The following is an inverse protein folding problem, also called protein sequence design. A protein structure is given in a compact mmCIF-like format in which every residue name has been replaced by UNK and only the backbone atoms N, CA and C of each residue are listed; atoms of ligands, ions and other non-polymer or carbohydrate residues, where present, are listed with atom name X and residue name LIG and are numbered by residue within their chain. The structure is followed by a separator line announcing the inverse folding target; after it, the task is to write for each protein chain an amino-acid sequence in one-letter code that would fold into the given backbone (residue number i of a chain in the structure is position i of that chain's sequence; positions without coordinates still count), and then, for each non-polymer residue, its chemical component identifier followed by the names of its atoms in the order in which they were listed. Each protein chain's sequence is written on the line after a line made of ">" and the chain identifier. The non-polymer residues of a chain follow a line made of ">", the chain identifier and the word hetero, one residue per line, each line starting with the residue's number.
data_IF_866276595015
#
_entry.id   IF_866276595015
#
_cell.length_a   1.000
_cell.length_b   1.000
_cell.length_c   1.000
_cell.angle_alpha   90.00
_cell.angle_beta   90.00
_cell.angle_gamma   90.00
#
_symmetry.space_group_name_H-M   'P 1'
#
loop_
_entity.id
_entity.type
_entity.pdbx_description
1 polymer ?
#
# COMPACT_ATOMS: atom_id res chain seq x y z
N UNK A 1 -29.46 -1.62 -5.58
CA UNK A 1 -29.33 -1.80 -6.88
C UNK A 1 -29.61 -0.34 -7.71
N UNK A 2 -31.16 0.20 -7.58
CA UNK A 2 -31.35 1.17 -8.47
C UNK A 2 -30.51 2.39 -8.15
N UNK A 3 -30.37 2.40 -6.91
CA UNK A 3 -29.75 3.53 -6.23
C UNK A 3 -28.31 3.54 -6.72
N UNK A 4 -27.46 2.30 -6.10
CA UNK A 4 -25.86 2.22 -6.63
C UNK A 4 -25.95 2.31 -7.79
N UNK A 5 -26.74 2.03 -9.19
CA UNK A 5 -26.48 2.17 -10.30
C UNK A 5 -26.70 3.62 -10.37
N UNK A 6 -27.30 4.42 -10.10
CA UNK A 6 -27.30 6.07 -9.95
C UNK A 6 -26.29 6.40 -9.91
N UNK A 7 -25.46 6.19 -8.48
CA UNK A 7 -24.55 6.48 -7.68
C UNK A 7 -23.16 6.40 -8.73
N UNK A 8 -23.33 4.91 -8.94
CA UNK A 8 -22.22 4.35 -10.21
C UNK A 8 -21.90 5.67 -11.28
N UNK A 9 -23.05 5.80 -12.08
CA UNK A 9 -23.39 6.33 -13.34
C UNK A 9 -23.09 7.97 -12.88
N UNK A 10 -23.05 8.35 -11.63
CA UNK A 10 -23.10 9.77 -11.08
C UNK A 10 -21.13 10.08 -11.08
N UNK A 11 -20.66 8.86 -10.50
CA UNK A 11 -19.11 8.88 -10.54
C UNK A 11 -18.60 8.74 -11.56
N UNK A 12 -18.97 7.87 -12.56
CA UNK A 12 -18.67 8.23 -14.58
C UNK A 12 -18.82 9.77 -15.01
N UNK A 13 -19.86 10.63 -14.39
CA UNK A 13 -19.92 11.86 -15.41
C UNK A 13 -18.91 12.77 -14.30
N UNK A 14 -18.57 11.98 -13.01
CA UNK A 14 -17.87 13.53 -12.54
C UNK A 14 -16.37 13.55 -13.07
N UNK A 15 -15.84 15.18 -13.06
CA UNK A 15 -14.90 15.27 -13.19
C UNK A 15 -13.66 15.08 -12.14
N UNK A 16 -12.57 14.61 -12.55
CA UNK A 16 -11.46 13.99 -11.59
C UNK A 16 -10.90 15.01 -10.45
N UNK A 17 -11.13 16.72 -10.61
CA UNK A 17 -11.02 17.45 -9.74
C UNK A 17 -12.36 17.13 -8.12
N UNK A 18 -13.45 17.23 -8.75
CA UNK A 18 -14.79 17.13 -8.30
C UNK A 18 -14.54 15.56 -7.70
N UNK A 19 -14.53 14.93 -8.23
CA UNK A 19 -13.98 13.06 -7.75
C UNK A 19 -13.26 13.26 -6.42
N UNK A 20 -11.61 13.98 -6.43
CA UNK A 20 -10.82 14.50 -5.16
C UNK A 20 -11.24 15.08 -4.19
N UNK A 21 -12.00 16.08 -4.39
CA UNK A 21 -12.95 17.02 -3.55
C UNK A 21 -13.99 16.57 -2.17
N UNK A 22 -14.88 15.30 -3.12
CA UNK A 22 -15.67 14.80 -2.89
C UNK A 22 -15.17 13.67 -1.97
N UNK A 23 -13.78 12.93 -2.34
CA UNK A 23 -13.33 11.78 -1.46
C UNK A 23 -12.45 12.60 -0.45
N UNK A 24 -12.00 13.52 -0.67
CA UNK A 24 -11.58 14.50 0.69
C UNK A 24 -12.48 15.03 1.78
N UNK A 25 -13.43 14.90 1.45
CA UNK A 25 -14.90 15.86 2.03
C UNK A 25 -15.45 14.76 2.56
N UNK A 26 -15.51 13.29 2.07
CA UNK A 26 -16.17 11.87 2.66
C UNK A 26 -15.62 10.94 2.53
N UNK A 27 -14.32 10.85 3.10
CA UNK A 27 -13.41 9.86 3.03
C UNK A 27 -14.41 8.36 3.63
N UNK A 28 -13.71 7.21 2.83
CA UNK A 28 -14.42 6.10 2.88
C UNK A 28 -14.19 5.45 4.44
N UNK A 29 -15.23 5.34 5.15
CA UNK A 29 -15.55 4.84 6.39
C UNK A 29 -15.51 3.13 6.46
N UNK A 30 -14.25 2.90 6.78
CA UNK A 30 -13.88 1.47 6.80
C UNK A 30 -14.26 1.08 8.02
N UNK A 31 -15.63 0.18 8.59
CA UNK A 31 -16.10 -0.14 9.48
C UNK A 31 -15.20 -1.19 10.39
N UNK A 32 -14.35 -2.12 9.41
CA UNK A 32 -13.61 -3.54 9.96
C UNK A 32 -12.29 -2.71 10.00
N UNK A 33 -11.97 -1.70 10.45
CA UNK A 33 -10.74 -1.23 9.98
C UNK A 33 -9.84 -1.74 11.82
N UNK A 34 -8.93 -2.54 11.14
CA UNK A 34 -8.45 -3.31 13.23
C UNK A 34 -7.10 -2.47 13.36
N UNK A 35 -6.96 -2.00 14.38
CA UNK A 35 -5.79 -1.38 15.06
C UNK A 35 -4.90 -2.47 14.96
N UNK A 36 -3.57 -1.76 14.17
CA UNK A 36 -2.37 -3.01 13.71
C UNK A 36 -1.56 -1.65 14.02
N UNK A 37 -0.57 -2.92 15.05
CA UNK A 37 0.93 -2.21 15.90
C UNK A 37 1.85 -2.32 15.29
N UNK A 38 2.99 -1.71 15.73
CA UNK A 38 4.12 -2.14 14.88
C UNK A 38 5.07 -3.39 15.10
N UNK A 39 5.20 -4.40 14.20
CA UNK A 39 6.13 -5.96 14.45
C UNK A 39 6.93 -5.88 14.83
N UNK A 40 7.45 -7.07 15.00
CA UNK A 40 8.93 -6.89 16.24
C UNK A 40 9.31 -7.61 14.66
N UNK A 41 11.08 -7.67 14.97
CA UNK A 41 11.27 -7.96 13.59
C UNK A 41 11.39 -9.88 13.41
N UNK A 42 10.79 -10.34 12.25
CA UNK A 42 10.82 -11.93 12.13
C UNK A 42 9.35 -12.73 12.57
N UNK A 43 8.83 -10.74 13.94
CA UNK A 43 7.64 -11.68 13.98
C UNK A 43 6.21 -12.83 13.11
N UNK A 44 5.63 -13.07 13.86
CA UNK A 44 4.69 -14.04 12.68
C UNK A 44 3.96 -13.44 12.85
N UNK A 45 3.48 -13.05 11.32
CA UNK A 45 1.82 -12.61 11.34
C UNK A 45 0.97 -13.64 11.57
N UNK A 46 -0.18 -12.93 12.22
CA UNK A 46 -1.61 -13.94 12.19
C UNK A 46 -3.16 -12.93 11.45
N UNK A 47 -2.98 -13.82 10.20
CA UNK A 47 -4.17 -13.31 9.72
C UNK A 47 -5.39 -13.50 10.92
N UNK A 48 -6.38 -12.22 11.00
CA UNK A 48 -7.53 -12.26 11.25
C UNK A 48 -8.58 -13.15 10.91
N UNK A 49 -9.10 -13.32 9.62
CA UNK A 49 -9.80 -14.12 8.77
C UNK A 49 -10.43 -13.00 7.85
N UNK A 50 -11.42 -13.52 7.06
CA UNK A 50 -12.16 -13.14 6.44
C UNK A 50 -13.16 -13.07 6.57
N UNK A 51 -13.85 -14.26 7.26
CA UNK A 51 -14.94 -14.71 7.63
C UNK A 51 -15.91 -13.91 8.62
N UNK A 52 -17.20 -13.66 8.97
CA UNK A 52 -17.79 -13.48 10.06
C UNK A 52 -17.09 -11.61 10.70
N UNK A 53 -16.72 -10.84 9.50
CA UNK A 53 -16.41 -9.77 9.77
C UNK A 53 -17.56 -9.02 9.35
N UNK A 54 -18.85 -9.10 9.15
CA UNK A 54 -20.16 -8.32 8.99
C UNK A 54 -20.47 -8.01 10.52
N UNK A 55 -20.49 -9.12 11.32
CA UNK A 55 -20.80 -8.98 12.93
C UNK A 55 -20.10 -8.31 13.56
N UNK A 56 -20.29 -7.46 14.44
CA UNK A 56 -19.39 -6.60 15.08
C UNK A 56 -19.22 -7.16 16.35
N UNK A 57 -18.73 -7.83 16.45
CA UNK A 57 -18.24 -8.90 17.84
C UNK A 57 -16.82 -7.91 18.70
N UNK A 58 -16.76 -7.99 20.02
CA UNK A 58 -15.74 -7.33 20.39
C UNK A 58 -14.35 -7.90 20.60
N UNK A 59 -14.89 -9.53 19.67
CA UNK A 59 -13.42 -10.73 19.75
C UNK A 59 -12.70 -9.84 18.60
N UNK A 60 -13.36 -9.73 17.39
CA UNK A 60 -12.69 -9.32 16.34
C UNK A 60 -12.01 -7.66 15.80
N UNK A 61 -12.53 -7.14 17.07
CA UNK A 61 -11.69 -5.72 17.21
C UNK A 61 -10.46 -6.04 18.02
N UNK A 62 -10.10 -6.98 18.54
CA UNK A 62 -9.05 -7.22 19.40
C UNK A 62 -7.73 -6.58 18.88
N UNK A 63 -6.50 -6.18 18.88
CA UNK A 63 -5.23 -6.58 18.84
C UNK A 63 -4.59 -7.43 18.63
N UNK A 64 -4.29 -7.92 17.18
CA UNK A 64 -3.84 -9.46 16.68
C UNK A 64 -2.26 -9.52 16.68
N UNK A 65 -1.50 -7.76 16.46
CA UNK A 65 -0.61 -7.69 16.08
C UNK A 65 0.66 -8.00 17.39
N UNK A 66 0.56 -8.16 17.99
CA UNK A 66 0.80 -8.70 19.43
C UNK A 66 2.20 -9.57 19.49
N UNK A 67 2.85 -9.38 19.82
CA UNK A 67 3.83 -10.56 20.04
C UNK A 67 3.45 -11.67 20.62
N UNK A 68 3.48 -13.04 20.19
CA UNK A 68 2.95 -14.29 20.57
C UNK A 68 4.14 -15.44 20.84
N UNK A 69 4.80 -15.99 21.75
CA UNK A 69 4.98 -16.90 22.36
C UNK A 69 6.49 -16.64 22.34
N UNK A 70 7.43 -17.15 21.33
CA UNK A 70 9.16 -17.06 20.73
C UNK A 70 9.08 -15.15 20.51
N UNK A 71 7.96 -14.38 19.65
CA UNK A 71 7.81 -13.59 19.13
C UNK A 71 8.32 -12.28 20.55
N UNK A 72 8.29 -12.74 21.80
CA UNK A 72 8.53 -11.75 23.05
C UNK A 72 10.00 -11.12 22.64
N UNK A 73 10.93 -12.41 22.58
CA UNK A 73 12.59 -11.50 22.58
C UNK A 73 12.93 -10.89 20.76
N UNK A 74 13.81 -10.14 21.61
CA UNK A 74 14.65 -9.17 20.23
C UNK A 74 15.28 -10.34 19.29
N UNK A 75 14.73 -10.74 18.20
CA UNK A 75 16.17 -11.46 17.11
C UNK A 75 17.02 -10.60 16.78
N UNK A 76 16.40 -9.37 16.81
CA UNK A 76 17.53 -8.37 15.92
C UNK A 76 18.65 -8.67 16.59
N UNK A 77 19.14 -8.90 17.54
CA UNK A 77 20.53 -9.09 18.45
C UNK A 77 20.83 -10.58 18.52
N UNK A 78 20.12 -11.39 17.56
CA UNK A 78 20.45 -12.69 17.31
C UNK A 78 21.81 -12.32 15.82
N UNK A 79 22.95 -12.63 15.69
CA UNK A 79 23.97 -13.26 14.57
C UNK A 79 22.95 -13.70 13.85
N UNK A 80 23.71 -12.63 12.72
CA UNK A 80 22.68 -12.79 11.08
C UNK A 80 22.39 -14.14 10.56
N UNK A 81 23.25 -14.88 10.92
CA UNK A 81 22.87 -16.33 10.57
C UNK A 81 21.66 -17.00 11.33
N UNK A 82 21.49 -16.07 12.35
CA UNK A 82 20.26 -16.96 13.24
C UNK A 82 18.86 -15.97 13.05
N UNK A 83 19.27 -15.04 12.66
CA UNK A 83 18.34 -13.79 11.23
C UNK A 83 17.65 -14.31 10.88
N UNK A 84 16.68 -15.48 10.54
CA UNK A 84 15.93 -16.22 9.70
C UNK A 84 15.05 -16.62 10.65
N UNK A 85 13.97 -16.90 10.45
CA UNK A 85 13.22 -17.85 10.18
C UNK A 85 12.98 -19.34 10.22
N UNK A 86 12.25 -20.06 11.76
CA UNK A 86 12.60 -21.57 11.62
C UNK A 86 14.27 -21.93 11.43
N UNK A 87 15.23 -21.16 12.20
CA UNK A 87 16.19 -22.08 11.89
C UNK A 87 16.80 -23.29 12.74
N UNK A 88 17.81 -23.95 11.46
CA UNK A 88 17.82 -25.44 12.01
C UNK A 88 16.83 -26.42 11.60
N UNK A 89 15.77 -25.69 10.59
CA UNK A 89 14.81 -26.69 10.08
C UNK A 89 14.98 -27.21 8.74
N UNK A 90 15.16 -28.11 8.23
CA UNK A 90 15.71 -28.81 6.72
C UNK A 90 14.65 -28.04 5.14
N UNK A 91 13.24 -27.47 5.99
CA UNK A 91 12.28 -27.06 4.91
C UNK A 91 12.10 -25.48 5.41
N UNK A 92 13.18 -24.66 5.85
CA UNK A 92 13.66 -23.43 5.90
C UNK A 92 13.50 -23.05 4.32
N UNK A 93 12.53 -21.54 4.39
CA UNK A 93 12.84 -20.60 3.09
C UNK A 93 14.01 -20.12 2.97
N UNK A 94 14.68 -20.02 1.95
CA UNK A 94 16.02 -19.30 1.70
C UNK A 94 15.92 -17.58 1.55
N UNK A 95 14.86 -17.24 1.73
CA UNK A 95 14.30 -15.80 1.57
C UNK A 95 14.11 -15.09 3.27
N UNK A 96 13.92 -14.00 3.81
CA UNK A 96 14.07 -13.79 4.91
C UNK A 96 12.85 -13.02 5.24
N UNK A 97 12.80 -11.59 4.60
CA UNK A 97 11.69 -10.29 4.82
C UNK A 97 11.97 -9.64 3.40
N UNK A 98 10.73 -9.04 3.17
CA UNK A 98 10.68 -8.45 1.78
C UNK A 98 11.98 -6.73 1.53
N UNK A 99 12.41 -6.51 2.53
CA UNK A 99 13.07 -5.57 2.59
C UNK A 99 14.98 -6.32 2.13
N UNK A 100 15.31 -7.33 2.99
CA UNK A 100 16.48 -8.18 2.76
C UNK A 100 16.59 -8.37 1.67
N UNK A 101 14.99 -8.31 0.70
CA UNK A 101 14.74 -8.94 -0.51
C UNK A 101 14.62 -8.43 -1.83
N UNK A 102 14.46 -7.03 -1.58
CA UNK A 102 14.23 -5.75 -2.07
C UNK A 102 15.44 -5.21 -2.87
N UNK A 103 15.29 -5.20 -4.35
CA UNK A 103 16.73 -4.71 -5.12
C UNK A 103 16.19 -3.76 -5.94
N UNK A 104 15.10 -3.10 -5.03
CA UNK A 104 14.97 -1.53 -5.82
C UNK A 104 16.24 -0.45 -5.40
N UNK A 105 16.84 -0.29 -6.56
CA UNK A 105 17.99 0.62 -6.19
C UNK A 105 17.00 2.39 -6.64
N UNK A 106 17.27 3.21 -4.99
CA UNK A 106 17.04 4.54 -5.47
C UNK A 106 17.94 5.59 -6.16
N UNK A 107 19.40 4.85 -6.32
CA UNK A 107 20.34 5.45 -7.01
C UNK A 107 20.13 5.33 -8.76
N UNK A 108 18.86 4.27 -9.11
CA UNK A 108 18.67 4.33 -10.74
C UNK A 108 18.63 6.27 -10.80
N UNK A 109 19.19 6.49 -12.04
CA UNK A 109 18.77 7.83 -12.87
C UNK A 109 17.79 7.88 -13.36
N UNK A 110 16.73 6.67 -13.53
CA UNK A 110 14.86 6.96 -14.00
C UNK A 110 14.42 6.76 -12.30
N UNK A 111 14.93 6.63 -11.07
CA UNK A 111 14.10 7.34 -10.02
C UNK A 111 14.67 8.32 -9.45
N UNK A 112 15.59 9.48 -9.79
CA UNK A 112 15.75 10.71 -9.40
C UNK A 112 14.79 11.02 -10.13
N UNK A 113 14.24 12.27 -8.69
CA UNK A 113 13.19 12.95 -8.88
C UNK A 113 14.26 14.39 -9.50
N UNK A 114 14.45 14.70 -10.24
CA UNK A 114 15.68 15.30 -11.13
C UNK A 114 14.80 16.16 -12.01
N UNK A 115 15.33 18.07 -12.18
CA UNK A 115 14.14 18.52 -13.50
C UNK A 115 14.21 17.69 -14.40
N UNK A 116 15.70 17.12 -14.93
CA UNK A 116 16.02 16.48 -16.23
C UNK A 116 15.26 15.62 -16.66
N UNK A 117 15.18 14.36 -15.20
CA UNK A 117 13.98 13.46 -15.54
C UNK A 117 12.55 13.85 -15.55
N UNK A 118 11.77 14.63 -14.35
CA UNK A 118 10.34 15.19 -15.33
C UNK A 118 10.58 15.82 -16.25
N UNK A 119 11.39 16.40 -17.24
CA UNK A 119 11.53 16.89 -18.44
C UNK A 119 11.58 15.38 -19.24
N UNK A 120 12.08 14.39 -18.95
CA UNK A 120 12.31 13.44 -19.99
C UNK A 120 11.17 12.69 -20.16
N UNK A 121 10.34 12.34 -18.69
CA UNK A 121 9.42 11.54 -18.71
C UNK A 121 8.25 12.41 -18.87
N UNK A 122 7.68 13.58 -18.97
CA UNK A 122 6.96 14.64 -19.54
C UNK A 122 6.99 14.67 -20.88
N UNK A 123 7.83 14.36 -21.29
CA UNK A 123 7.99 14.40 -23.37
C UNK A 123 8.17 13.00 -23.58
N UNK A 124 8.69 11.83 -22.99
CA UNK A 124 8.98 10.89 -24.11
C UNK A 124 8.57 9.36 -22.70
N UNK A 125 7.52 9.44 -22.15
CA UNK A 125 6.53 8.77 -21.63
C UNK A 125 5.54 8.85 -22.31
N UNK A 126 4.73 7.71 -22.68
CA UNK A 126 3.38 7.43 -22.99
C UNK A 126 2.12 8.31 -22.73
N UNK A 127 2.39 7.76 -21.51
CA UNK A 127 0.99 8.10 -20.37
C UNK A 127 0.94 9.83 -19.67
N UNK A 128 2.02 10.20 -19.65
CA UNK A 128 2.11 11.65 -18.87
C UNK A 128 2.01 12.93 -20.11
N UNK A 129 2.21 12.62 -21.14
CA UNK A 129 1.75 13.61 -22.67
C UNK A 129 0.99 14.57 -22.34
N UNK A 130 1.38 15.98 -21.87
CA UNK A 130 -0.04 17.09 -21.54
C UNK A 130 -0.47 17.01 -23.11
N UNK A 131 -1.39 16.25 -23.35
CA UNK A 131 -2.14 16.82 -24.59
C UNK A 131 -3.06 17.53 -24.62
N UNK A 132 -2.57 19.21 -24.17
CA UNK A 132 -3.42 20.20 -24.09
C UNK A 132 -2.93 21.09 -25.35
N UNK A 133 -3.68 21.40 -25.92
CA UNK A 133 -3.68 22.83 -27.30
C UNK A 133 -4.06 24.03 -26.75
N UNK A 134 -3.49 24.63 -26.07
CA UNK A 134 -3.45 26.13 -26.01
C UNK A 134 -4.44 26.49 -27.30
N UNK A 135 -5.58 26.80 -26.99
CA UNK A 135 -6.19 27.89 -27.93
C UNK A 135 -5.17 29.01 -28.74
N UNK A 136 -5.18 29.08 -30.10
CA UNK A 136 -4.18 30.31 -30.25
C UNK A 136 -5.64 31.74 -30.13
N UNK A 137 -4.33 32.64 -29.55
CA UNK A 137 -5.60 33.31 -29.81
C UNK A 137 -5.87 34.34 -30.92
N UNK A 138 -5.45 33.34 -32.17
CA UNK A 138 -6.11 34.35 -33.98
C UNK A 138 -7.45 33.43 -33.79
N UNK A 139 -8.21 33.46 -33.82
CA UNK A 139 -9.38 32.67 -35.05
C UNK A 139 -8.79 32.83 -36.38
N UNK A 140 -9.09 32.19 -37.49
CA UNK A 140 -9.14 32.30 -38.87
C UNK A 140 -10.55 32.82 -38.95
#
# INVERSE_FOLDING_TARGET
>A
MEKERIEAERLHNMTEEERLFELRNNPKVVVNKMPKGKYKFLQKYYHRGAFFLNEDDQVYRRDITNPTLEDHFDKTVLPKVMQVKNFGRSGRTKYTHLVDQDTTSFESPWAQESTLNLKFQATHSAATKQVFEKPSKQRK
#
